data_IF_533268956531
#
_entry.id   IF_533268956531
#
_cell.length_a   1.000
_cell.length_b   1.000
_cell.length_c   1.000
_cell.angle_alpha   90.00
_cell.angle_beta   90.00
_cell.angle_gamma   90.00
#
_symmetry.space_group_name_H-M   'P 1'
#
loop_
_entity.id
_entity.type
_entity.pdbx_description
1 polymer ?
#
# COMPACT_ATOMS: atom_id res chain seq x y z
N UNK A 1 -8.94 13.22 -14.58
CA UNK A 1 -9.98 13.29 -13.82
C UNK A 1 -9.65 13.34 -12.15
N UNK A 2 -10.16 14.07 -11.07
CA UNK A 2 -9.80 13.95 -9.68
C UNK A 2 -10.74 13.11 -9.19
N UNK A 3 -10.77 12.67 -8.04
CA UNK A 3 -11.91 11.91 -7.27
C UNK A 3 -11.40 12.75 -5.90
N UNK A 4 -12.42 13.20 -5.00
CA UNK A 4 -12.73 13.89 -3.80
C UNK A 4 -12.61 12.74 -3.03
N UNK A 5 -11.98 12.19 -1.61
CA UNK A 5 -12.00 11.26 -0.85
C UNK A 5 -11.74 12.36 0.77
N UNK A 6 -12.42 12.01 1.40
CA UNK A 6 -12.24 12.71 3.18
C UNK A 6 -11.41 12.41 3.76
N UNK A 7 -10.92 12.81 4.54
CA UNK A 7 -9.77 12.14 5.41
C UNK A 7 -9.83 13.32 6.58
N UNK A 8 -9.95 12.17 7.60
CA UNK A 8 -9.87 12.90 8.96
C UNK A 8 -8.44 12.56 9.71
N UNK A 9 -7.92 13.64 10.52
CA UNK A 9 -6.62 13.62 11.23
C UNK A 9 -7.23 13.18 12.36
N UNK A 10 -6.43 11.76 12.92
CA UNK A 10 -6.95 11.59 14.19
C UNK A 10 -5.87 12.18 15.55
N UNK A 11 -4.63 12.36 14.43
CA UNK A 11 -3.96 13.83 15.59
C UNK A 11 -3.48 14.88 14.63
N UNK A 12 -3.25 16.33 15.31
CA UNK A 12 -2.84 17.00 15.11
C UNK A 12 -1.85 17.61 13.68
N UNK A 13 -0.90 16.64 13.97
CA UNK A 13 0.50 16.67 13.69
C UNK A 13 0.63 15.26 12.17
N UNK A 14 -0.31 14.73 12.28
CA UNK A 14 -0.68 13.89 11.19
C UNK A 14 -0.77 14.45 9.83
N UNK A 15 0.03 13.96 8.64
CA UNK A 15 0.11 14.45 7.56
C UNK A 15 -0.55 14.32 6.16
N UNK A 16 -1.56 15.29 5.59
CA UNK A 16 -2.07 14.73 4.48
C UNK A 16 -1.61 14.09 3.65
N UNK A 17 -1.97 13.18 2.85
CA UNK A 17 -1.30 12.35 1.67
C UNK A 17 -0.84 13.58 0.44
N UNK A 18 0.05 13.63 -0.25
CA UNK A 18 0.52 14.91 -1.29
C UNK A 18 1.36 14.08 -2.35
N UNK A 19 0.75 14.56 -3.76
CA UNK A 19 1.24 14.01 -5.08
C UNK A 19 2.64 14.78 -5.11
N UNK A 20 3.77 13.83 -5.59
CA UNK A 20 4.97 14.59 -5.77
C UNK A 20 5.16 15.20 -6.93
N UNK A 21 4.10 15.24 -7.82
CA UNK A 21 3.91 15.98 -8.98
C UNK A 21 2.02 16.16 -9.20
N UNK A 22 1.74 17.33 -10.23
CA UNK A 22 0.36 17.00 -10.82
C UNK A 22 -0.38 15.64 -11.27
N UNK A 23 0.69 14.89 -12.11
CA UNK A 23 0.31 13.84 -12.75
C UNK A 23 0.77 12.58 -11.89
N UNK A 24 1.41 12.67 -10.73
CA UNK A 24 1.82 11.60 -10.21
C UNK A 24 0.47 10.25 -9.65
N UNK A 25 0.59 9.08 -9.98
CA UNK A 25 -0.82 8.21 -9.41
C UNK A 25 -0.66 7.75 -7.99
N UNK A 26 0.79 8.01 -7.18
CA UNK A 26 0.90 7.54 -6.06
C UNK A 26 0.78 8.84 -5.08
N UNK A 27 0.10 9.21 -4.09
CA UNK A 27 -0.01 10.23 -2.51
C UNK A 27 1.17 9.58 -1.60
N UNK A 28 2.06 10.48 -1.37
CA UNK A 28 2.82 10.09 -0.21
C UNK A 28 2.37 9.69 1.16
N UNK A 29 2.16 8.46 1.61
CA UNK A 29 2.12 8.32 3.45
C UNK A 29 3.60 8.61 3.88
N UNK A 30 2.82 9.24 5.53
CA UNK A 30 3.72 10.01 6.01
C UNK A 30 3.90 9.14 7.42
N UNK A 31 4.75 8.87 7.84
CA UNK A 31 4.82 8.52 9.52
C UNK A 31 4.22 9.50 10.10
N UNK A 32 3.07 8.95 11.00
CA UNK A 32 2.00 9.78 11.84
C UNK A 32 2.97 9.41 13.33
N UNK A 33 3.98 8.89 13.36
CA UNK A 33 4.79 8.26 14.56
C UNK A 33 5.18 9.60 15.28
N UNK A 34 5.35 9.82 17.00
CA UNK A 34 5.17 10.74 17.84
C UNK A 34 6.81 10.70 18.12
N UNK A 35 7.62 9.77 17.72
CA UNK A 35 8.80 9.51 18.05
C UNK A 35 9.50 8.63 16.46
N UNK A 36 11.05 8.74 16.41
CA UNK A 36 11.22 7.88 15.43
C UNK A 36 11.01 5.97 15.63
N UNK A 37 11.06 5.60 15.02
CA UNK A 37 10.58 3.91 14.72
C UNK A 37 12.05 3.66 14.05
N UNK A 38 12.82 2.11 14.81
CA UNK A 38 14.22 1.47 14.33
C UNK A 38 13.41 0.59 13.84
N UNK A 39 13.28 0.09 12.50
CA UNK A 39 12.62 -1.64 12.13
C UNK A 39 14.52 -2.40 11.60
N UNK A 40 14.58 -3.23 12.70
CA UNK A 40 15.47 -4.18 12.85
C UNK A 40 15.84 -5.08 11.44
N UNK A 41 16.90 -5.38 10.71
CA UNK A 41 16.65 -6.56 9.87
C UNK A 41 16.16 -7.77 10.09
N UNK A 42 14.87 -8.03 9.20
CA UNK A 42 14.10 -9.26 9.34
C UNK A 42 13.03 -9.03 9.82
N UNK A 43 12.20 -8.04 10.87
CA UNK A 43 11.49 -7.19 11.45
C UNK A 43 10.33 -6.92 10.83
N UNK A 44 9.07 -6.59 10.86
CA UNK A 44 7.93 -5.26 10.56
C UNK A 44 7.58 -4.58 12.01
N UNK A 45 7.66 -3.70 11.46
CA UNK A 45 7.01 -2.52 12.22
C UNK A 45 5.21 -1.81 11.38
N UNK A 46 4.44 -1.38 13.07
CA UNK A 46 3.61 -1.43 12.30
C UNK A 46 3.66 0.41 12.48
N UNK A 47 3.33 1.26 11.20
CA UNK A 47 4.11 2.68 11.27
C UNK A 47 2.55 3.02 11.12
N UNK A 48 2.06 3.93 12.04
CA UNK A 48 0.67 4.46 11.91
C UNK A 48 1.20 6.21 11.25
N UNK A 49 0.21 5.92 10.54
CA UNK A 49 -0.08 7.57 10.03
C UNK A 49 -0.62 8.69 10.44
N UNK A 50 -1.76 8.73 11.07
CA UNK A 50 -2.15 9.44 12.32
C UNK A 50 -3.72 9.92 11.08
N UNK A 51 -3.97 9.52 9.78
CA UNK A 51 -5.12 9.83 9.25
C UNK A 51 -6.42 7.89 9.19
N UNK A 52 -7.44 8.66 9.09
CA UNK A 52 -8.29 7.49 8.04
C UNK A 52 -9.09 8.16 7.23
N UNK A 53 -9.59 7.67 6.66
CA UNK A 53 -9.82 7.83 4.71
C UNK A 53 -11.44 7.21 4.22
N UNK A 54 -11.87 7.95 4.03
CA UNK A 54 -13.45 7.46 3.85
C UNK A 54 -13.54 7.28 2.24
N UNK A 55 -13.12 6.22 1.21
CA UNK A 55 -12.64 5.93 -0.04
C UNK A 55 -14.36 5.82 -0.42
N UNK A 56 -14.58 6.48 -1.85
CA UNK A 56 -15.46 6.20 -2.38
C UNK A 56 -16.04 4.99 -2.99
N UNK A 57 -17.04 4.24 -2.53
CA UNK A 57 -17.19 2.88 -3.11
C UNK A 57 -17.83 2.86 -4.82
N UNK A 58 -16.43 1.25 -4.94
CA UNK A 58 -16.32 1.30 -6.31
C UNK A 58 -14.86 1.44 -6.32
N UNK A 59 -14.33 2.25 -5.37
CA UNK A 59 -12.14 2.18 -5.23
C UNK A 59 -12.45 1.73 -4.11
N UNK A 60 -10.76 1.28 -4.57
CA UNK A 60 -10.08 0.89 -3.26
C UNK A 60 -8.29 1.34 -3.63
N UNK A 61 -8.36 1.76 -2.16
CA UNK A 61 -6.83 2.08 -1.91
C UNK A 61 -5.69 0.99 -1.64
N UNK A 62 -4.81 0.98 -2.43
CA UNK A 62 -3.96 0.60 -3.20
C UNK A 62 -2.53 1.06 -2.20
N UNK A 63 -1.82 0.28 -1.37
CA UNK A 63 -0.61 0.99 -0.72
C UNK A 63 0.50 -0.02 -1.05
N UNK A 64 1.32 1.03 -1.67
CA UNK A 64 2.42 0.46 -2.49
C UNK A 64 4.34 0.88 -1.77
N UNK A 65 5.09 0.31 -1.93
CA UNK A 65 6.22 1.25 -1.44
C UNK A 65 6.49 2.08 -2.21
N UNK A 66 7.59 3.06 -1.59
CA UNK A 66 8.43 3.92 -2.27
C UNK A 66 9.34 3.17 -3.20
N UNK A 67 9.64 4.09 -3.94
CA UNK A 67 11.29 3.23 -4.62
C UNK A 67 12.51 2.94 -3.81
N UNK A 68 12.08 4.72 -3.30
CA UNK A 68 13.85 5.33 -2.36
C UNK A 68 13.87 4.81 -1.30
N UNK A 69 12.56 3.87 -0.84
CA UNK A 69 12.74 3.53 0.70
C UNK A 69 12.92 1.78 0.54
N UNK A 70 12.09 1.27 -0.93
CA UNK A 70 12.30 0.10 -1.30
C UNK A 70 13.71 -0.23 -1.29
N UNK A 71 13.91 0.28 -2.50
CA UNK A 71 15.38 -0.06 -3.47
C UNK A 71 16.82 -0.03 -2.50
N UNK A 72 16.86 1.46 -1.63
CA UNK A 72 17.67 2.54 -1.29
C UNK A 72 18.22 2.01 0.13
N UNK A 73 16.65 1.39 1.02
CA UNK A 73 16.66 1.16 2.24
C UNK A 73 16.26 0.23 2.47
N UNK A 74 15.71 -0.81 1.78
CA UNK A 74 15.20 -2.16 2.09
C UNK A 74 14.31 -2.54 3.20
N UNK A 75 13.46 -1.19 2.42
CA UNK A 75 11.74 -1.32 3.61
C UNK A 75 10.80 -1.19 2.60
N UNK A 76 9.84 -1.91 2.72
CA UNK A 76 8.87 -2.12 1.92
C UNK A 76 7.29 -2.34 2.83
N UNK A 77 6.32 -2.25 2.28
CA UNK A 77 5.24 -2.90 2.77
C UNK A 77 5.13 -4.45 3.01
N UNK A 78 5.14 -5.04 4.16
CA UNK A 78 5.39 -6.86 4.56
C UNK A 78 4.02 -7.09 3.54
N UNK A 79 2.84 -6.64 3.21
CA UNK A 79 1.63 -7.33 2.83
C UNK A 79 2.33 -6.89 1.28
N UNK A 80 3.25 -6.75 0.34
CA UNK A 80 3.72 -5.96 -0.74
C UNK A 80 2.40 -5.22 -1.21
N UNK A 81 0.93 -5.92 -1.58
CA UNK A 81 0.31 -4.37 -1.43
C UNK A 81 -0.66 -4.13 -0.46
N UNK A 82 -1.10 -3.14 0.36
CA UNK A 82 -2.02 -3.23 1.20
C UNK A 82 -3.06 -3.16 0.86
N UNK A 83 -4.48 -3.24 0.81
CA UNK A 83 -5.46 -3.24 0.25
C UNK A 83 -6.42 -2.02 1.45
N UNK A 84 -6.97 -1.33 1.25
CA UNK A 84 -7.91 0.07 2.06
C UNK A 84 -9.42 -0.57 1.35
N UNK A 85 -9.82 -1.14 1.93
CA UNK A 85 -11.23 -1.14 1.38
C UNK A 85 -12.33 0.07 1.64
N UNK A 86 -13.29 0.50 0.41
CA UNK A 86 -13.74 1.50 0.62
C UNK A 86 -14.98 1.82 2.13
N UNK A 87 -15.00 1.14 2.46
CA UNK A 87 -15.49 0.55 4.37
C UNK A 87 -14.99 0.98 5.37
N UNK A 88 -13.79 0.32 4.84
CA UNK A 88 -12.92 0.48 6.00
C UNK A 88 -12.93 2.06 6.70
N UNK A 89 -12.82 2.38 7.93
CA UNK A 89 -12.87 3.95 8.81
C UNK A 89 -11.83 3.83 9.78
N UNK A 90 -11.10 2.76 9.98
CA UNK A 90 -9.85 2.79 11.01
C UNK A 90 -8.42 3.53 10.26
N UNK A 91 -7.71 3.68 10.80
CA UNK A 91 -6.47 4.35 11.23
C UNK A 91 -5.58 3.60 9.37
N UNK A 92 -5.31 4.48 8.85
CA UNK A 92 -4.04 3.92 7.93
C UNK A 92 -2.30 3.75 8.51
N UNK A 93 -2.44 1.93 8.32
CA UNK A 93 -1.05 1.47 9.13
C UNK A 93 -0.55 1.32 8.30
N UNK A 94 0.98 0.89 8.08
CA UNK A 94 1.72 0.37 6.71
C UNK A 94 2.42 -0.19 7.44
N UNK A 95 2.74 -1.45 7.71
CA UNK A 95 3.60 -2.91 8.32
C UNK A 95 4.75 -2.97 7.26
N UNK A 96 5.62 -2.02 7.70
CA UNK A 96 7.42 -1.82 7.11
C UNK A 96 8.17 -3.11 7.37
N UNK A 97 8.32 -3.93 6.96
CA UNK A 97 9.47 -5.27 6.37
C UNK A 97 10.67 -4.31 6.04
N UNK A 98 11.54 -4.48 7.04
CA UNK A 98 13.04 -4.86 6.66
C UNK A 98 13.60 -5.97 6.11
N UNK A 99 14.01 -5.71 4.59
CA UNK A 99 14.68 -6.85 3.66
C UNK A 99 15.94 -6.43 3.85
N UNK A 100 16.68 -5.61 3.92
CA UNK A 100 17.89 -5.21 4.33
C UNK A 100 18.87 -5.66 5.24
N UNK A 101 20.34 -6.21 5.51
CA UNK A 101 20.98 -6.24 6.70
C UNK A 101 21.39 -5.07 7.65
N UNK A 102 20.96 -3.85 7.34
CA UNK A 102 20.97 -2.77 8.15
C UNK A 102 20.00 -2.41 9.04
N UNK A 103 19.78 -2.37 10.40
CA UNK A 103 18.47 -1.24 10.93
C UNK A 103 18.10 -0.06 10.09
N UNK A 104 16.84 0.33 9.98
CA UNK A 104 16.02 1.53 9.42
C UNK A 104 15.49 2.32 9.97
N UNK A 105 16.27 3.88 10.55
CA UNK A 105 14.92 4.17 11.61
C UNK A 105 14.10 5.13 10.77
N UNK A 106 12.85 5.29 10.94
CA UNK A 106 11.79 6.24 10.31
C UNK A 106 11.76 7.40 11.42
N UNK A 107 11.94 8.70 10.91
CA UNK A 107 11.63 9.61 11.90
C UNK A 107 10.35 9.99 11.61
N UNK A 108 9.34 10.87 12.68
CA UNK A 108 8.10 11.42 12.10
C UNK A 108 8.09 12.54 11.26
N UNK A 109 6.98 12.04 10.49
CA UNK A 109 6.93 12.86 9.05
C UNK A 109 7.66 12.15 8.20
N UNK A 110 8.03 11.07 7.73
CA UNK A 110 9.06 10.72 7.15
C UNK A 110 7.95 10.15 6.34
N UNK A 111 8.42 10.28 4.44
CA UNK A 111 7.18 9.38 3.15
C UNK A 111 7.56 8.15 3.30
N UNK A 112 6.83 6.90 3.72
CA UNK A 112 6.59 5.49 4.27
C UNK A 112 6.48 4.68 3.31
N UNK A 113 5.36 5.16 2.53
CA UNK A 113 4.53 4.52 1.34
C UNK A 113 4.04 5.78 0.34
N UNK A 114 3.12 5.04 -0.45
CA UNK A 114 2.46 5.70 -1.26
C UNK A 114 0.73 4.76 -1.22
N UNK A 115 0.00 5.60 -1.43
CA UNK A 115 -1.20 5.48 -1.63
C UNK A 115 -2.03 5.57 -3.65
N UNK A 116 -2.31 4.34 -4.25
CA UNK A 116 -3.05 4.48 -5.35
C UNK A 116 -4.60 4.56 -5.14
N UNK A 117 -5.98 5.18 -5.60
CA UNK A 117 -6.83 4.90 -6.11
C UNK A 117 -6.96 4.32 -7.29
N UNK A 118 -7.61 3.03 -7.35
CA UNK A 118 -7.84 2.43 -8.21
C UNK A 118 -9.42 1.94 -8.36
N UNK A 119 -10.44 1.78 -9.82
CA UNK A 119 -11.38 1.14 -9.83
C UNK A 119 -11.21 -0.62 -9.57
N UNK A 120 -12.54 -1.08 -8.96
CA UNK A 120 -12.42 -2.38 -8.74
C UNK A 120 -13.89 -3.27 -9.17
N UNK A 121 -14.09 -4.35 -9.65
CA UNK A 121 -14.85 -5.06 -9.67
C UNK A 121 -15.01 -6.45 -8.77
N UNK A 122 -16.29 -6.10 -8.20
CA UNK A 122 -16.60 -7.21 -7.16
C UNK A 122 -17.42 -8.43 -7.88
N UNK A 123 -16.29 -10.08 -7.95
CA UNK A 123 -16.64 -10.98 -8.22
C UNK A 123 -17.97 -11.59 -7.75
N UNK A 124 -18.96 -12.05 -8.48
CA UNK A 124 -20.17 -12.98 -7.85
C UNK A 124 -19.18 -14.27 -8.27
N UNK A 125 -18.85 -15.24 -7.22
CA UNK A 125 -17.83 -16.39 -7.70
C UNK A 125 -19.13 -17.69 -7.61
N UNK A 126 -19.17 -18.06 -8.56
CA UNK A 126 -20.03 -19.39 -9.53
C UNK A 126 -19.17 -20.91 -9.41
N UNK A 127 -19.63 -21.56 -8.48
CA UNK A 127 -18.97 -22.78 -8.25
C UNK A 127 -19.46 -23.84 -9.34
N UNK A 128 -18.55 -24.55 -10.20
CA UNK A 128 -18.97 -25.04 -11.59
C UNK A 128 -18.22 -26.10 -11.24
N UNK A 129 -18.43 -27.65 -11.98
CA UNK A 129 -17.21 -28.72 -11.72
C UNK A 129 -16.53 -28.33 -12.84
N UNK A 130 -16.36 -27.75 -14.18
CA UNK A 130 -15.53 -27.71 -15.18
C UNK A 130 -15.26 -26.61 -15.68
N UNK A 131 -14.30 -25.89 -16.05
CA UNK A 131 -14.24 -24.49 -16.61
C UNK A 131 -13.69 -24.85 -18.01
N UNK A 132 -13.73 -23.98 -18.94
CA UNK A 132 -13.81 -24.12 -20.31
C UNK A 132 -12.02 -24.16 -20.59
N UNK A 133 -11.79 -25.06 -22.22
CA UNK A 133 -10.80 -25.08 -22.03
C UNK A 133 -10.48 -24.22 -22.69
N UNK A 134 -8.85 -23.92 -22.55
CA UNK A 134 -7.80 -22.55 -23.14
C UNK A 134 -7.09 -23.02 -23.81
N UNK A 135 -6.24 -22.53 -24.92
CA UNK A 135 -4.74 -22.95 -25.77
C UNK A 135 -4.00 -22.63 -24.64
N UNK A 136 -3.49 -22.07 -23.38
CA UNK A 136 -3.00 -21.93 -22.33
C UNK A 136 -3.00 -22.81 -21.38
N UNK A 137 -4.67 -23.63 -21.24
CA UNK A 137 -4.77 -24.67 -20.31
C UNK A 137 -4.17 -24.31 -18.68
N UNK A 138 -3.40 -25.22 -18.26
CA UNK A 138 -2.81 -25.30 -16.77
C UNK A 138 -1.85 -24.65 -16.89
N UNK A 139 -1.18 -24.22 -18.14
CA UNK A 139 0.21 -23.74 -18.11
C UNK A 139 0.79 -22.39 -17.31
N UNK A 140 1.38 -22.39 -16.45
CA UNK A 140 2.16 -21.52 -15.25
C UNK A 140 3.63 -21.58 -14.96
N UNK A 141 4.12 -20.53 -14.40
CA UNK A 141 5.32 -20.66 -13.80
C UNK A 141 6.57 -20.87 -14.76
N UNK A 142 6.13 -19.87 -15.77
CA UNK A 142 7.52 -19.91 -16.86
C UNK A 142 6.96 -21.03 -17.97
N UNK A 143 5.71 -21.77 -18.04
CA UNK A 143 5.18 -23.22 -19.04
C UNK A 143 5.44 -22.33 -20.92
N UNK A 144 5.60 -20.42 -20.70
CA UNK A 144 5.65 -20.30 -21.95
C UNK A 144 7.55 -19.71 -22.24
N UNK A 145 8.14 -20.31 -21.39
CA UNK A 145 9.81 -20.04 -21.32
C UNK A 145 10.06 -18.79 -21.37
N UNK A 146 11.35 -18.43 -21.12
CA UNK A 146 11.64 -17.31 -20.92
C UNK A 146 12.58 -16.43 -22.06
N UNK A 147 12.42 -16.97 -23.17
CA UNK A 147 12.86 -15.98 -24.22
C UNK A 147 11.80 -16.19 -25.27
#
# INVERSE_FOLDING_TARGET
MSQKVNIKKLNPDACIPTYGTEISAGADLYSGMPEAVTVMPGTTEFIKTGIAMEIPAGLVGLIYARSGMACKKGLAPANKVGVIDSDYRGEIIVALHNHSDNPVTIEPKDRIAQIVLAPYITADFNEVEELDDTERGEGGFGSTGTK
#
